data_IF_726014693572
#
_entry.id   IF_726014693572
#
_cell.length_a   1.000
_cell.length_b   1.000
_cell.length_c   1.000
_cell.angle_alpha   90.00
_cell.angle_beta   90.00
_cell.angle_gamma   90.00
#
_symmetry.space_group_name_H-M   'P 1'
#
loop_
_entity.id
_entity.type
_entity.pdbx_description
1 polymer ?
#
# COMPACT_ATOMS: atom_id res chain seq x y z
N UNK A 1 -12.61 28.60 -11.22
CA UNK A 1 -12.94 27.48 -11.63
C UNK A 1 -12.27 27.32 -12.85
N UNK A 2 -10.80 26.74 -12.17
CA UNK A 2 -9.86 26.18 -13.21
C UNK A 2 -10.50 24.62 -13.33
N UNK A 3 -10.75 24.20 -14.77
CA UNK A 3 -10.87 22.74 -15.07
C UNK A 3 -9.74 22.08 -14.73
N UNK A 4 -9.80 20.99 -13.30
CA UNK A 4 -8.68 20.06 -13.37
C UNK A 4 -9.23 19.16 -14.58
N UNK A 5 -8.65 18.90 -15.36
CA UNK A 5 -9.03 18.28 -16.79
C UNK A 5 -8.40 16.67 -15.93
N UNK A 6 -9.26 15.70 -15.86
CA UNK A 6 -9.14 14.35 -15.78
C UNK A 6 -8.34 13.92 -17.06
N UNK A 7 -7.07 13.59 -16.64
CA UNK A 7 -6.26 12.91 -17.58
C UNK A 7 -6.40 11.62 -17.22
N UNK A 8 -7.59 11.31 -17.83
CA UNK A 8 -7.95 9.90 -17.32
C UNK A 8 -6.99 9.11 -18.86
N UNK A 9 -6.50 8.15 -18.86
CA UNK A 9 -5.19 7.81 -19.83
C UNK A 9 -6.29 6.48 -19.88
N UNK A 10 -7.28 6.31 -21.51
CA UNK A 10 -7.73 5.39 -22.17
C UNK A 10 -6.76 3.63 -22.53
N UNK A 11 -6.95 3.04 -21.31
CA UNK A 11 -6.34 1.42 -21.30
C UNK A 11 -7.61 0.50 -22.40
N UNK A 12 -6.57 -0.14 -23.52
CA UNK A 12 -7.21 -1.09 -24.11
C UNK A 12 -7.77 -2.74 -23.34
N UNK A 13 -9.19 -2.75 -22.65
CA UNK A 13 -9.21 -3.46 -21.66
C UNK A 13 -10.17 -4.68 -22.61
N UNK A 14 -10.33 -4.43 -23.60
CA UNK A 14 -11.03 -6.03 -24.04
C UNK A 14 -11.96 -5.64 -25.34
N UNK A 15 -12.26 -6.64 -25.79
CA UNK A 15 -13.49 -6.65 -26.91
C UNK A 15 -14.84 -6.84 -27.08
N UNK A 16 -15.85 -6.15 -27.14
CA UNK A 16 -17.40 -6.58 -26.96
C UNK A 16 -17.86 -6.45 -28.42
N UNK A 17 -19.52 -7.04 -28.36
CA UNK A 17 -20.11 -7.17 -29.80
C UNK A 17 -20.47 -5.93 -29.91
N UNK A 18 -20.82 -5.11 -28.94
CA UNK A 18 -21.10 -3.90 -29.37
C UNK A 18 -20.83 -2.97 -28.95
N UNK A 19 -20.37 -1.19 -29.55
CA UNK A 19 -19.63 -0.41 -28.96
C UNK A 19 -19.80 1.24 -30.24
N UNK A 20 -19.09 2.17 -29.94
CA UNK A 20 -18.69 3.51 -31.10
C UNK A 20 -18.57 2.50 -32.31
N UNK A 21 -19.10 3.13 -33.57
CA UNK A 21 -18.41 2.90 -34.76
C UNK A 21 -16.92 3.46 -34.81
N UNK A 22 -16.37 4.43 -34.56
CA UNK A 22 -15.20 4.82 -33.93
C UNK A 22 -14.32 3.66 -33.94
N UNK A 23 -14.66 2.33 -32.97
CA UNK A 23 -13.77 1.39 -32.25
C UNK A 23 -13.92 0.18 -32.96
N UNK A 24 -14.90 0.52 -33.94
CA UNK A 24 -14.87 -1.25 -34.33
C UNK A 24 -13.37 -2.07 -35.20
N UNK A 25 -13.04 -2.88 -34.91
CA UNK A 25 -11.99 -3.65 -35.32
C UNK A 25 -12.62 -4.37 -36.31
N UNK A 26 -12.62 -3.92 -37.41
CA UNK A 26 -12.67 -4.32 -38.89
C UNK A 26 -12.13 -5.62 -38.77
N UNK A 27 -10.57 -5.94 -38.49
CA UNK A 27 -10.12 -7.17 -38.93
C UNK A 27 -10.40 -8.46 -38.22
N UNK A 28 -10.98 -8.35 -36.96
CA UNK A 28 -11.44 -9.13 -36.58
C UNK A 28 -13.01 -9.28 -36.42
N UNK A 29 -14.10 -8.38 -36.74
CA UNK A 29 -15.07 -8.34 -37.45
C UNK A 29 -15.46 -9.29 -38.53
N UNK A 30 -14.73 -8.97 -39.60
CA UNK A 30 -14.20 -9.77 -40.56
C UNK A 30 -13.72 -11.43 -40.14
N UNK A 31 -12.99 -11.65 -39.63
CA UNK A 31 -12.53 -12.86 -38.96
C UNK A 31 -14.30 -13.83 -38.67
N UNK A 32 -14.81 -13.12 -37.88
CA UNK A 32 -16.16 -13.70 -37.10
C UNK A 32 -16.85 -13.90 -37.96
N UNK A 33 -17.05 -13.23 -39.17
CA UNK A 33 -18.11 -13.46 -40.16
C UNK A 33 -17.16 -14.97 -40.83
N UNK A 34 -16.24 -14.32 -41.36
CA UNK A 34 -15.99 -16.02 -42.36
C UNK A 34 -15.89 -17.15 -41.43
N UNK A 35 -15.50 -17.06 -39.83
CA UNK A 35 -16.02 -18.22 -39.16
C UNK A 35 -17.21 -18.67 -39.15
N UNK A 36 -18.29 -17.88 -39.07
CA UNK A 36 -19.52 -18.01 -38.65
C UNK A 36 -19.97 -18.40 -40.50
N UNK A 37 -19.49 -18.14 -41.36
CA UNK A 37 -20.23 -18.52 -42.78
C UNK A 37 -19.28 -20.17 -42.77
N UNK A 38 -17.87 -20.08 -42.38
CA UNK A 38 -17.24 -21.43 -42.76
C UNK A 38 -18.48 -22.97 -42.53
N UNK A 39 -19.35 -22.62 -41.50
CA UNK A 39 -20.02 -23.13 -40.46
C UNK A 39 -21.62 -23.84 -40.98
N UNK A 40 -22.12 -22.52 -41.91
CA UNK A 40 -23.54 -21.85 -42.67
C UNK A 40 -23.34 -22.73 -43.49
N UNK A 41 -24.33 -23.97 -44.04
CA UNK A 41 -24.66 -24.04 -45.94
C UNK A 41 -25.56 -23.41 -46.53
N UNK A 42 -26.15 -21.73 -46.18
CA UNK A 42 -26.74 -20.64 -46.49
C UNK A 42 -26.12 -19.60 -45.76
N UNK A 43 -24.56 -19.00 -46.49
CA UNK A 43 -24.55 -17.83 -45.54
C UNK A 43 -24.88 -16.96 -45.57
N UNK A 44 -25.32 -16.09 -44.67
CA UNK A 44 -25.61 -14.76 -44.90
C UNK A 44 -24.76 -13.76 -44.67
N UNK A 45 -25.05 -12.45 -45.31
CA UNK A 45 -24.35 -11.51 -45.22
C UNK A 45 -23.23 -10.92 -43.65
N UNK A 46 -22.70 -9.99 -43.67
CA UNK A 46 -22.32 -9.53 -42.37
C UNK A 46 -23.43 -9.19 -41.08
N UNK A 47 -23.67 -9.97 -40.11
CA UNK A 47 -24.94 -9.26 -39.40
C UNK A 47 -23.74 -8.50 -37.73
N UNK A 48 -24.64 -8.01 -37.00
CA UNK A 48 -24.38 -7.42 -35.78
C UNK A 48 -23.87 -8.15 -35.03
N UNK A 49 -23.68 -9.37 -35.17
CA UNK A 49 -23.22 -10.33 -34.45
C UNK A 49 -21.58 -10.80 -34.28
N UNK A 50 -21.28 -10.68 -35.97
CA UNK A 50 -19.93 -10.17 -36.02
C UNK A 50 -19.22 -9.38 -35.70
N UNK A 51 -19.74 -8.05 -35.67
CA UNK A 51 -19.02 -7.07 -34.95
C UNK A 51 -18.43 -7.01 -33.74
N UNK A 52 -17.16 -6.55 -33.56
CA UNK A 52 -16.08 -6.58 -32.70
C UNK A 52 -15.77 -4.94 -32.77
N UNK A 53 -16.11 -4.76 -31.64
CA UNK A 53 -15.42 -3.21 -30.70
C UNK A 53 -14.35 -3.26 -29.77
N UNK A 54 -13.41 -2.06 -30.14
CA UNK A 54 -12.41 -1.98 -29.11
C UNK A 54 -12.90 -1.74 -27.78
N UNK A 55 -12.94 -1.89 -26.69
CA UNK A 55 -13.13 -1.42 -25.20
C UNK A 55 -12.31 -0.48 -24.70
N UNK A 56 -12.25 0.38 -24.34
CA UNK A 56 -11.28 1.53 -23.68
C UNK A 56 -11.87 1.46 -22.44
N UNK A 57 -11.02 1.23 -21.39
CA UNK A 57 -11.61 1.61 -19.62
C UNK A 57 -11.18 2.79 -19.76
N UNK A 58 -11.32 3.70 -18.91
CA UNK A 58 -10.95 4.67 -17.93
C UNK A 58 -9.61 4.07 -16.85
N UNK A 59 -8.75 3.89 -16.80
CA UNK A 59 -7.75 3.44 -15.84
C UNK A 59 -7.59 4.81 -14.93
N UNK A 60 -7.45 5.49 -13.99
CA UNK A 60 -6.85 6.28 -13.08
C UNK A 60 -5.57 6.44 -13.31
N UNK A 61 -5.07 7.60 -13.66
CA UNK A 61 -3.73 7.78 -14.07
C UNK A 61 -2.54 7.51 -12.44
N UNK A 62 -2.13 6.44 -12.57
CA UNK A 62 -0.93 6.26 -10.92
C UNK A 62 -0.57 7.53 -10.48
N UNK A 63 -0.75 8.01 -9.69
CA UNK A 63 -0.66 8.77 -8.61
C UNK A 63 1.32 8.80 -9.15
N UNK A 64 1.72 9.49 -9.49
CA UNK A 64 3.09 10.11 -9.68
C UNK A 64 3.85 10.22 -8.40
N UNK A 65 3.73 10.68 -7.37
CA UNK A 65 3.88 10.89 -6.30
C UNK A 65 3.70 10.10 -5.02
N UNK A 66 4.93 9.65 -3.92
CA UNK A 66 4.46 8.93 -2.59
C UNK A 66 4.67 9.50 -1.69
N UNK A 67 4.13 9.29 -0.70
CA UNK A 67 4.62 9.77 0.74
C UNK A 67 4.69 8.73 1.65
N UNK A 68 5.77 8.66 2.23
CA UNK A 68 6.57 7.21 3.34
C UNK A 68 6.67 7.61 4.46
N UNK A 69 6.10 7.23 5.31
CA UNK A 69 5.68 7.42 6.46
C UNK A 69 6.56 5.88 7.56
N UNK A 70 7.92 6.35 7.92
CA UNK A 70 8.35 5.42 9.03
C UNK A 70 7.86 5.63 10.52
N UNK A 71 7.39 4.60 11.18
CA UNK A 71 7.11 5.47 12.64
C UNK A 71 7.85 3.90 13.53
N UNK A 72 8.65 4.44 14.32
CA UNK A 72 9.51 3.63 15.08
C UNK A 72 9.31 3.30 16.24
N UNK A 73 9.15 2.47 17.12
CA UNK A 73 9.27 2.25 18.53
C UNK A 73 10.36 2.46 18.97
N UNK A 74 10.41 3.69 20.01
CA UNK A 74 11.91 3.60 20.57
C UNK A 74 11.88 3.38 22.31
N UNK A 75 10.89 2.73 22.62
CA UNK A 75 10.86 2.70 23.95
C UNK A 75 11.63 1.67 24.81
N UNK A 76 11.77 1.30 25.94
CA UNK A 76 12.92 0.43 26.51
C UNK A 76 12.92 -1.18 26.46
N UNK A 77 11.42 -1.75 25.83
CA UNK A 77 11.53 -3.04 24.98
C UNK A 77 12.04 -3.01 24.05
N UNK A 78 12.27 -2.06 23.15
CA UNK A 78 12.93 -2.51 21.77
C UNK A 78 14.27 -2.11 22.29
N UNK A 79 15.46 -3.86 22.00
CA UNK A 79 16.95 -3.30 21.99
C UNK A 79 17.42 -3.22 20.38
N UNK A 80 18.59 -3.01 20.92
CA UNK A 80 19.43 -2.28 20.05
C UNK A 80 19.13 -2.87 18.96
N UNK A 81 19.60 -4.26 19.17
CA UNK A 81 19.29 -5.23 17.83
C UNK A 81 18.39 -5.26 16.87
N UNK A 82 16.68 -5.27 17.59
CA UNK A 82 15.62 -4.95 17.05
C UNK A 82 15.57 -3.67 16.17
N UNK A 83 15.89 -2.68 16.83
CA UNK A 83 16.19 -0.98 16.12
C UNK A 83 16.90 -1.41 15.47
N UNK A 84 18.02 -1.97 15.18
CA UNK A 84 18.67 -2.12 13.62
C UNK A 84 17.91 -3.19 12.96
N UNK A 85 17.15 -3.96 12.95
CA UNK A 85 16.92 -4.94 12.26
C UNK A 85 15.98 -3.56 11.74
N UNK A 86 14.76 -2.90 12.58
CA UNK A 86 13.95 -2.46 11.90
C UNK A 86 14.25 -1.19 10.90
N UNK A 87 15.42 -0.39 11.29
CA UNK A 87 16.17 0.23 10.32
C UNK A 87 16.71 -0.17 9.11
N UNK A 88 17.09 -1.38 9.31
CA UNK A 88 17.21 -2.25 8.12
C UNK A 88 16.04 -2.38 7.05
N UNK A 89 14.70 -3.17 7.64
CA UNK A 89 13.46 -2.79 6.88
C UNK A 89 13.25 -1.67 6.42
N UNK A 90 13.16 -0.24 7.26
CA UNK A 90 13.08 0.82 6.31
C UNK A 90 13.53 1.21 5.14
N UNK A 91 14.76 1.16 5.20
CA UNK A 91 15.71 1.35 4.78
C UNK A 91 15.57 0.82 3.27
N UNK A 92 15.38 -0.58 2.91
CA UNK A 92 14.78 -1.67 1.61
C UNK A 92 13.78 -1.52 1.69
N UNK A 93 12.90 -1.05 2.81
CA UNK A 93 11.31 -0.76 1.83
C UNK A 93 11.04 0.70 1.19
N UNK A 94 12.18 1.66 1.97
CA UNK A 94 12.04 3.00 1.01
C UNK A 94 12.77 2.68 -0.26
N UNK A 95 13.71 1.90 -0.41
CA UNK A 95 13.86 1.33 -1.78
C UNK A 95 13.44 0.68 -3.28
N UNK A 96 12.02 -0.04 -2.45
CA UNK A 96 10.95 -0.52 -3.55
C UNK A 96 10.26 0.38 -3.72
N UNK A 97 10.07 1.10 -3.03
CA UNK A 97 8.85 2.61 -3.24
C UNK A 97 9.63 3.57 -4.57
N UNK A 98 11.12 3.66 -4.29
CA UNK A 98 11.55 4.66 -5.65
C UNK A 98 11.48 4.05 -6.58
N UNK A 99 11.51 2.36 -6.58
CA UNK A 99 11.18 1.79 -7.95
C UNK A 99 9.90 2.14 -8.55
N UNK A 100 9.19 2.87 -7.94
CA UNK A 100 7.65 2.67 -8.68
C UNK A 100 7.43 4.47 -8.67
N UNK A 101 7.66 4.87 -7.88
CA UNK A 101 7.37 6.09 -7.93
C UNK A 101 8.62 6.97 -8.00
N UNK A 102 7.95 8.33 -8.89
CA UNK A 102 8.86 9.66 -9.42
C UNK A 102 9.46 10.58 -8.19
N UNK A 103 8.56 10.63 -7.60
CA UNK A 103 9.15 11.69 -6.39
C UNK A 103 8.21 11.06 -5.31
N UNK A 104 8.96 11.20 -4.20
CA UNK A 104 9.04 10.44 -2.73
C UNK A 104 9.69 11.51 -2.10
N UNK A 105 8.74 11.65 -0.72
CA UNK A 105 8.67 12.48 0.36
C UNK A 105 8.48 11.34 1.01
N UNK A 106 9.64 11.45 2.03
CA UNK A 106 9.76 10.65 3.43
C UNK A 106 9.51 11.87 5.07
N UNK A 107 8.95 10.92 5.63
CA UNK A 107 8.72 11.59 7.20
C UNK A 107 8.94 10.43 8.28
N UNK A 108 10.06 10.61 9.15
CA UNK A 108 10.02 9.67 9.96
C UNK A 108 9.82 10.50 11.75
N UNK A 109 8.98 9.52 12.30
CA UNK A 109 8.45 9.37 13.55
C UNK A 109 8.82 8.32 14.78
N UNK A 110 9.57 8.87 15.67
CA UNK A 110 9.71 8.00 17.03
C UNK A 110 9.14 8.41 18.00
N UNK A 111 8.99 7.52 18.77
CA UNK A 111 7.71 7.39 19.91
C UNK A 111 8.04 6.44 20.67
N UNK A 112 7.76 6.60 22.39
CA UNK A 112 7.50 6.80 23.17
C UNK A 112 5.65 6.48 24.19
N UNK A 113 5.91 7.52 25.46
CA UNK A 113 4.73 7.50 25.72
C UNK A 113 4.27 9.40 25.19
N UNK A 114 5.02 9.57 24.30
CA UNK A 114 5.22 11.00 23.57
C UNK A 114 5.63 10.42 21.97
N UNK A 115 5.55 10.92 21.21
CA UNK A 115 5.78 10.71 19.39
C UNK A 115 6.56 12.65 19.25
N UNK A 116 7.24 12.31 18.21
CA UNK A 116 7.99 13.29 18.16
C UNK A 116 8.96 12.87 16.15
N UNK A 117 8.58 14.34 15.08
CA UNK A 117 9.00 14.06 13.91
C UNK A 117 10.39 14.40 14.18
N UNK A 118 11.58 13.53 13.41
CA UNK A 118 12.67 13.29 13.41
C UNK A 118 13.24 13.71 11.89
N UNK A 119 14.51 14.29 11.40
CA UNK A 119 15.28 14.25 10.37
C UNK A 119 15.62 13.04 9.97
N UNK A 120 15.78 12.34 8.85
CA UNK A 120 16.23 11.37 8.26
C UNK A 120 17.46 10.66 9.14
N UNK A 121 18.68 11.40 9.37
CA UNK A 121 19.57 11.51 10.50
C UNK A 121 19.37 11.22 11.51
N UNK A 122 18.82 11.80 12.16
CA UNK A 122 18.27 11.49 13.99
C UNK A 122 17.76 10.43 14.00
N UNK A 123 16.68 10.01 13.16
CA UNK A 123 15.80 8.71 13.15
C UNK A 123 16.73 8.00 13.20
N UNK A 124 17.62 7.57 12.47
CA UNK A 124 19.06 6.31 12.66
C UNK A 124 19.42 6.34 13.83
N UNK A 125 19.77 7.38 14.44
CA UNK A 125 20.86 7.75 15.91
C UNK A 125 19.76 7.40 17.26
N UNK A 126 18.63 7.73 17.30
CA UNK A 126 17.69 8.51 18.01
C UNK A 126 17.77 6.58 19.05
N UNK A 127 17.81 7.35 20.67
CA UNK A 127 17.72 6.33 21.47
C UNK A 127 16.81 6.99 22.61
N UNK A 128 15.64 5.90 23.19
CA UNK A 128 14.91 6.68 24.21
C UNK A 128 14.76 5.75 24.94
N UNK A 129 14.45 6.14 26.34
CA UNK A 129 13.72 5.17 27.49
C UNK A 129 12.61 5.32 27.97
N UNK A 130 11.35 4.80 28.06
CA UNK A 130 10.48 5.12 28.28
C UNK A 130 9.38 3.64 28.22
N UNK A 131 7.74 3.89 28.41
CA UNK A 131 7.28 2.93 27.68
C UNK A 131 6.51 3.13 26.78
N UNK A 132 5.11 2.40 26.19
CA UNK A 132 4.82 2.24 24.75
C UNK A 132 3.50 3.09 24.67
N UNK A 133 3.03 3.95 24.47
CA UNK A 133 2.08 4.23 23.89
C UNK A 133 1.61 4.78 22.22
N UNK A 134 1.14 3.59 21.42
CA UNK A 134 1.18 3.82 20.15
C UNK A 134 0.28 4.41 19.38
N UNK A 135 -0.57 5.07 20.38
CA UNK A 135 -1.87 6.03 20.16
C UNK A 135 -1.25 7.28 19.68
N UNK A 136 -0.24 7.85 20.27
CA UNK A 136 0.43 9.37 20.19
C UNK A 136 1.04 9.09 18.89
N UNK A 137 1.87 8.41 17.99
CA UNK A 137 2.75 7.97 17.09
C UNK A 137 1.01 7.78 15.84
N UNK A 138 0.35 6.96 16.26
CA UNK A 138 -0.61 7.32 15.16
C UNK A 138 -0.80 8.31 15.02
N UNK A 139 -1.53 9.09 16.15
CA UNK A 139 -2.38 10.33 15.97
C UNK A 139 -1.30 11.54 15.30
N UNK A 140 0.42 11.73 15.75
CA UNK A 140 1.36 12.60 14.95
C UNK A 140 1.40 12.22 13.16
N UNK A 141 1.32 10.80 12.77
CA UNK A 141 1.36 10.36 11.36
C UNK A 141 -0.33 11.02 11.00
N UNK A 142 -1.49 10.95 11.45
CA UNK A 142 -2.55 11.39 10.82
C UNK A 142 -2.43 12.94 11.23
N UNK A 143 -1.85 13.50 11.73
CA UNK A 143 -1.54 14.91 11.59
C UNK A 143 -0.63 15.79 10.25
N UNK A 144 0.57 14.89 10.26
CA UNK A 144 1.54 14.50 9.60
C UNK A 144 0.58 14.56 8.06
N UNK A 145 -0.21 13.33 7.58
CA UNK A 145 -0.45 13.31 6.74
C UNK A 145 -1.21 14.13 6.27
N UNK A 146 -2.78 14.82 7.42
CA UNK A 146 -3.55 16.03 6.54
C UNK A 146 -2.85 16.91 6.43
N UNK A 147 -1.83 17.71 7.19
CA UNK A 147 -1.30 18.86 6.71
C UNK A 147 -0.56 18.46 5.65
N UNK A 148 0.72 17.83 4.94
CA UNK A 148 1.52 17.68 3.94
C UNK A 148 1.03 17.30 2.70
N UNK A 149 0.25 16.21 2.91
CA UNK A 149 -0.20 15.48 1.62
C UNK A 149 -1.69 15.24 1.46
N UNK A 150 -1.71 15.55 0.21
CA UNK A 150 -2.84 15.90 -0.53
C UNK A 150 -3.36 14.09 -1.19
N UNK A 151 -4.43 13.72 -0.86
CA UNK A 151 -4.61 12.46 -1.02
C UNK A 151 -5.13 12.52 -3.03
N UNK A 152 -5.36 13.27 -3.40
CA UNK A 152 -5.62 14.14 -4.65
C UNK A 152 -4.19 13.38 -5.55
N UNK A 153 -2.95 13.82 -4.56
CA UNK A 153 -1.85 13.96 -5.31
C UNK A 153 -0.64 12.99 -4.69
N UNK A 154 -1.26 12.13 -3.77
CA UNK A 154 -0.12 11.35 -2.87
C UNK A 154 -0.71 9.70 -2.84
N UNK A 155 -0.17 8.66 -3.31
CA UNK A 155 -0.25 7.63 -2.56
C UNK A 155 0.63 8.06 -1.21
N UNK A 156 -0.02 7.71 -0.20
CA UNK A 156 0.44 7.39 1.73
C UNK A 156 0.91 6.05 1.59
N UNK A 157 2.13 5.99 2.14
CA UNK A 157 2.89 4.89 2.58
C UNK A 157 3.09 4.94 4.44
N UNK A 158 2.49 4.24 4.90
CA UNK A 158 2.79 3.79 6.10
C UNK A 158 3.83 2.44 6.97
N UNK A 159 4.82 2.40 7.65
CA UNK A 159 5.97 1.48 7.97
C UNK A 159 5.81 1.69 9.39
N UNK A 160 5.20 0.73 10.22
CA UNK A 160 5.35 0.61 11.69
C UNK A 160 5.97 -0.32 11.80
N UNK A 161 6.82 0.22 13.05
CA UNK A 161 8.14 -0.91 13.59
C UNK A 161 8.25 -1.26 15.05
N UNK A 162 7.64 -1.91 15.70
CA UNK A 162 7.98 -2.41 17.29
C UNK A 162 8.26 -3.91 18.02
N UNK A 163 8.11 -3.96 18.87
CA UNK A 163 8.05 -5.34 19.37
C UNK A 163 6.57 -5.97 19.75
N UNK A 164 5.51 -5.20 19.78
CA UNK A 164 4.29 -5.30 19.78
C UNK A 164 3.96 -5.14 21.42
N UNK A 165 4.60 -4.00 22.28
CA UNK A 165 4.16 -3.89 23.79
C UNK A 165 3.56 -2.65 23.24
N UNK A 166 2.03 -2.36 23.98
CA UNK A 166 1.71 -1.10 24.69
C UNK A 166 0.86 -1.22 25.60
N UNK A 167 0.72 0.14 26.34
CA UNK A 167 0.01 -0.08 27.79
C UNK A 167 -1.43 -0.29 27.56
N UNK A 168 -2.06 -0.90 28.61
CA UNK A 168 -3.68 -0.88 28.19
C UNK A 168 -4.28 -0.08 28.60
N UNK A 169 -4.13 1.01 28.89
CA UNK A 169 -4.81 2.37 28.71
C UNK A 169 -4.86 3.09 27.70
N UNK A 170 -3.88 2.40 26.45
CA UNK A 170 -3.76 2.92 25.28
C UNK A 170 -4.49 2.27 23.89
N UNK A 171 -4.58 0.82 24.28
CA UNK A 171 -5.44 0.51 23.40
C UNK A 171 -6.61 1.04 22.57
N UNK A 172 -7.23 0.90 23.06
CA UNK A 172 -8.72 1.88 22.33
C UNK A 172 -8.76 3.04 21.38
N UNK A 173 -7.40 3.76 22.45
CA UNK A 173 -7.17 5.12 21.56
C UNK A 173 -6.22 4.46 20.25
N UNK A 174 -5.24 3.33 20.20
CA UNK A 174 -4.43 3.00 19.17
C UNK A 174 -5.42 2.20 18.21
N UNK A 175 -6.17 1.54 19.03
CA UNK A 175 -7.14 0.77 17.81
C UNK A 175 -8.21 1.68 16.84
N UNK A 176 -8.70 2.81 17.30
CA UNK A 176 -9.32 4.26 16.71
C UNK A 176 -8.47 4.52 15.74
N UNK A 177 -7.55 5.75 16.33
CA UNK A 177 -6.37 5.59 15.41
C UNK A 177 -5.67 5.16 14.52
N UNK A 178 -5.28 3.73 14.32
CA UNK A 178 -4.99 2.89 13.73
C UNK A 178 -6.22 2.90 12.77
N UNK A 179 -6.98 2.76 12.82
CA UNK A 179 -8.25 2.33 11.64
C UNK A 179 -8.41 4.13 10.75
N UNK A 180 -8.24 5.01 11.37
CA UNK A 180 -8.38 6.10 10.93
C UNK A 180 -6.90 6.40 9.98
N UNK A 181 -5.63 6.01 10.18
CA UNK A 181 -4.77 6.07 9.72
C UNK A 181 -4.53 5.18 8.11
N UNK A 182 -5.31 4.09 8.54
CA UNK A 182 -5.72 2.93 7.42
C UNK A 182 -6.21 3.57 6.40
N UNK A 183 -7.38 4.51 6.64
CA UNK A 183 -8.61 4.73 5.85
C UNK A 183 -8.05 6.16 4.71
N UNK A 184 -6.50 6.83 5.49
CA UNK A 184 -5.96 7.12 4.89
C UNK A 184 -4.59 7.19 4.03
N UNK A 185 -4.67 5.83 4.15
CA UNK A 185 -2.99 5.24 3.84
C UNK A 185 -3.51 4.53 2.40
N UNK A 186 -2.74 4.24 1.25
CA UNK A 186 -2.59 3.22 0.40
C UNK A 186 -2.29 2.17 0.90
N UNK A 187 -1.06 2.27 1.67
CA UNK A 187 -0.65 0.70 2.44
C UNK A 187 -0.27 0.87 3.96
N UNK A 188 -0.29 0.24 4.53
CA UNK A 188 -0.05 0.39 6.51
C UNK A 188 0.52 -1.59 6.55
N UNK A 189 2.06 -1.13 6.86
CA UNK A 189 3.00 -2.57 7.02
C UNK A 189 3.31 -1.98 8.43
N UNK A 190 3.20 -3.46 9.25
CA UNK A 190 3.64 -3.23 9.97
C UNK A 190 4.72 -4.63 10.48
N UNK A 191 5.94 -3.93 10.51
CA UNK A 191 6.83 -5.19 11.40
C UNK A 191 7.03 -5.14 12.70
N UNK A 192 6.72 -6.35 12.96
CA UNK A 192 7.08 -6.94 14.80
C UNK A 192 8.46 -7.19 14.82
N UNK A 193 9.31 -6.53 15.65
CA UNK A 193 10.73 -7.47 16.34
C UNK A 193 10.46 -8.53 17.49
N UNK A 194 10.72 -9.80 16.85
CA UNK A 194 10.58 -10.86 17.49
C UNK A 194 12.07 -11.61 18.13
N UNK A 195 12.05 -11.75 19.48
CA UNK A 195 13.82 -12.28 19.63
C UNK A 195 13.51 -13.73 19.28
N UNK A 196 12.68 -14.75 19.01
CA UNK A 196 12.46 -15.56 18.30
C UNK A 196 11.67 -15.56 16.82
N UNK A 197 12.39 -16.22 15.78
CA UNK A 197 11.74 -16.11 14.37
C UNK A 197 10.13 -17.07 14.14
N UNK A 198 9.69 -17.53 15.52
CA UNK A 198 8.37 -18.87 15.49
C UNK A 198 7.83 -17.81 16.21
N UNK A 199 8.28 -16.57 17.09
CA UNK A 199 6.86 -16.34 17.39
C UNK A 199 5.70 -15.44 16.42
N UNK A 200 4.35 -16.45 16.46
CA UNK A 200 3.29 -15.57 15.92
C UNK A 200 3.32 -14.21 16.52
N UNK A 201 2.95 -13.67 15.78
CA UNK A 201 2.15 -11.80 15.80
C UNK A 201 0.71 -11.94 16.64
N UNK A 202 1.16 -12.13 17.84
CA UNK A 202 0.26 -12.74 19.23
C UNK A 202 0.18 -11.83 19.82
N UNK A 203 0.79 -10.86 20.04
CA UNK A 203 1.22 -9.19 20.88
C UNK A 203 -0.11 -8.75 20.24
N UNK A 204 -0.11 -8.02 21.14
CA UNK A 204 -1.54 -6.34 20.81
C UNK A 204 -1.17 -6.37 19.61
N UNK A 205 -0.12 -5.60 18.87
CA UNK A 205 0.02 -4.84 18.07
C UNK A 205 -0.45 -5.48 17.03
N UNK A 206 0.37 -7.21 17.08
CA UNK A 206 0.31 -7.82 15.88
C UNK A 206 -1.36 -8.49 15.43
N UNK A 207 -2.08 -8.74 16.46
CA UNK A 207 -3.50 -8.86 16.70
C UNK A 207 -4.30 -7.61 15.85
N UNK A 208 -3.94 -6.26 16.13
CA UNK A 208 -4.95 -5.09 15.29
C UNK A 208 -4.35 -5.26 14.29
N UNK A 209 -3.34 -5.40 13.49
CA UNK A 209 -2.71 -4.99 12.18
C UNK A 209 -3.47 -6.47 11.50
N UNK A 210 -3.49 -7.30 12.36
CA UNK A 210 -3.89 -8.59 11.64
C UNK A 210 -5.35 -8.63 11.43
N UNK A 211 -6.38 -7.71 12.22
CA UNK A 211 -7.37 -7.67 12.17
C UNK A 211 -8.00 -6.57 11.24
N UNK A 212 -7.30 -6.09 11.16
CA UNK A 212 -7.18 -5.11 9.82
C UNK A 212 -6.82 -5.68 8.57
N UNK A 213 -5.73 -6.57 8.33
CA UNK A 213 -5.70 -6.88 7.56
C UNK A 213 -6.69 -8.19 6.94
N UNK A 214 -7.34 -8.62 7.45
CA UNK A 214 -8.27 -9.57 7.44
C UNK A 214 -9.40 -8.60 7.03
N UNK A 215 -9.68 -7.39 6.91
CA UNK A 215 -10.72 -6.49 6.78
C UNK A 215 -10.43 -6.19 5.08
N UNK A 216 -11.05 -5.36 4.14
CA UNK A 216 -11.21 -4.58 2.99
C UNK A 216 -10.06 -4.02 3.11
N UNK A 217 -9.02 -3.30 4.14
CA UNK A 217 -8.09 -2.72 4.18
C UNK A 217 -6.73 -2.97 4.07
N UNK A 218 -5.94 -2.39 2.56
CA UNK A 218 -4.10 -2.14 2.61
C UNK A 218 -3.18 -2.38 3.49
N UNK A 219 -3.82 -3.68 4.19
CA UNK A 219 -2.16 -3.61 5.49
C UNK A 219 -1.28 -4.88 5.82
N UNK A 220 -0.64 -4.96 5.88
CA UNK A 220 -0.15 -6.34 6.09
C UNK A 220 1.35 -6.31 6.88
N UNK A 221 0.92 -7.38 7.81
CA UNK A 221 2.19 -7.59 9.04
C UNK A 221 3.12 -9.01 9.03
N UNK A 222 4.51 -8.58 9.77
CA UNK A 222 5.31 -9.90 9.32
C UNK A 222 6.31 -10.00 10.56
N UNK A 223 7.15 -10.64 11.14
CA UNK A 223 7.27 -10.82 12.28
C UNK A 223 8.82 -10.94 11.97
N UNK A 224 9.81 -10.14 12.10
CA UNK A 224 11.26 -10.18 12.00
C UNK A 224 12.51 -10.37 13.20
N UNK A 225 12.91 -11.74 13.14
CA UNK A 225 13.74 -12.45 14.02
C UNK A 225 15.06 -12.24 13.85
N UNK A 226 15.35 -12.33 12.17
CA UNK A 226 16.67 -12.04 11.78
C UNK A 226 16.58 -11.15 10.47
N UNK A 227 17.77 -11.05 9.86
CA UNK A 227 18.13 -9.87 8.54
C UNK A 227 17.40 -10.37 7.18
N UNK A 228 17.37 -12.27 7.50
CA UNK A 228 16.65 -13.08 6.39
C UNK A 228 15.15 -12.31 5.86
N UNK A 229 14.70 -12.15 7.37
CA UNK A 229 13.35 -11.34 7.60
C UNK A 229 12.57 -10.72 6.92
N UNK A 230 14.01 -9.88 7.01
CA UNK A 230 13.18 -8.58 6.43
C UNK A 230 13.10 -8.70 4.82
N UNK A 231 14.12 -9.42 4.07
CA UNK A 231 13.48 -9.66 2.75
C UNK A 231 12.92 -10.41 2.43
N UNK A 232 11.97 -11.06 3.42
CA UNK A 232 10.73 -11.80 3.25
C UNK A 232 9.98 -10.46 3.54
N UNK A 233 9.66 -10.33 4.18
CA UNK A 233 8.77 -9.17 4.73
C UNK A 233 8.31 -7.93 3.28
N UNK A 234 9.70 -7.33 2.68
CA UNK A 234 10.03 -6.79 1.90
C UNK A 234 9.13 -7.39 0.71
N UNK A 235 9.16 -8.77 0.45
CA UNK A 235 8.52 -9.64 -0.97
C UNK A 235 7.48 -9.20 -0.57
N UNK A 236 6.79 -9.84 0.38
CA UNK A 236 5.30 -10.52 0.63
C UNK A 236 5.11 -8.83 0.67
N UNK A 237 4.89 -7.62 1.59
CA UNK A 237 4.40 -6.61 1.28
C UNK A 237 4.09 -6.14 -0.34
N UNK A 238 5.53 -6.17 -0.75
CA UNK A 238 5.27 -5.09 -2.15
C UNK A 238 4.78 -6.65 -3.54
N UNK A 239 4.31 -7.91 -3.13
CA UNK A 239 3.79 -8.52 -3.98
C UNK A 239 2.41 -8.28 -3.50
N UNK A 240 2.05 -8.38 -2.45
CA UNK A 240 0.53 -8.00 -2.22
C UNK A 240 -0.07 -6.93 -2.30
N UNK A 241 0.25 -5.94 -3.17
CA UNK A 241 0.21 -4.56 -3.20
C UNK A 241 0.49 -4.31 -4.56
N UNK A 242 0.92 -5.55 -5.25
CA UNK A 242 0.85 -5.50 -6.98
C UNK A 242 -0.28 -6.16 -7.49
N UNK A 243 -1.04 -7.18 -6.59
CA UNK A 243 -1.75 -7.81 -6.68
C UNK A 243 -3.62 -7.17 -6.19
N UNK A 244 -3.12 -6.37 -5.20
CA UNK A 244 -4.01 -5.36 -5.16
C UNK A 244 -4.69 -4.31 -6.32
N UNK A 245 -3.54 -3.75 -6.98
CA UNK A 245 -3.38 -2.65 -7.71
C UNK A 245 -3.76 -3.12 -9.32
N UNK A 246 -3.74 -4.54 -9.13
CA UNK A 246 -4.27 -5.47 -10.54
C UNK A 246 -5.30 -5.31 -11.03
#
# INVERSE_FOLDING_TARGET
TADSMEHAEYVREGIDRRGPRARLDRRRTVKEAVKRRSVQTNPIPFTDDDLRFRQLARRPQPLTQAAVIFVLDVSSSMDDASRQLAKSFFFWALQGIRRQHARIETEFIGHTVNAWEFSEAEFFAVRATGGTEASRAFALSLDVINKRFDPSQYNVYVFYASDGDNFAADREASKERLKALSAVSNFLGYVETTRRSSDRLNTEMGRMFKELAEGDTPADSYALGAQEDVWNAIRRFFTQQATQED
#
